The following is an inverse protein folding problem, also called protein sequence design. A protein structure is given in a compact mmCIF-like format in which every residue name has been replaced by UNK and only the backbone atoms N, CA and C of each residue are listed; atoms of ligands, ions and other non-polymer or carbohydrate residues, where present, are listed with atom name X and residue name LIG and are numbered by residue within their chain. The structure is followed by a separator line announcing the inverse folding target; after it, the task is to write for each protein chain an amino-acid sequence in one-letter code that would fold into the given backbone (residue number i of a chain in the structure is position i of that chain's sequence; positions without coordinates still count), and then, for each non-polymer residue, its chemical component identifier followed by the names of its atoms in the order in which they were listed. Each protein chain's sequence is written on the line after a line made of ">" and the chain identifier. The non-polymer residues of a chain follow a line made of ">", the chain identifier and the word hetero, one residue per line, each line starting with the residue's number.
data_IF_842758322437
#
_entry.id   IF_842758322437
#
_cell.length_a   1.000
_cell.length_b   1.000
_cell.length_c   1.000
_cell.angle_alpha   90.00
_cell.angle_beta   90.00
_cell.angle_gamma   90.00
#
_symmetry.space_group_name_H-M   'P 1'
#
loop_
_entity.id
_entity.type
_entity.pdbx_description
1 polymer ?
#
# COMPACT_ATOMS: atom_id res chain seq x y z
N UNK A 1 -11.57 10.98 -27.68
CA UNK A 1 -10.66 11.03 -26.29
C UNK A 1 -11.03 10.14 -24.79
N UNK A 2 -11.86 10.20 -24.83
CA UNK A 2 -12.92 9.46 -23.20
C UNK A 2 -12.32 8.26 -23.29
N UNK A 3 -11.66 7.63 -24.36
CA UNK A 3 -11.38 6.09 -24.42
C UNK A 3 -10.09 6.12 -23.79
N UNK A 4 -9.23 6.76 -24.03
CA UNK A 4 -7.71 7.41 -23.87
C UNK A 4 -7.75 7.14 -22.48
N UNK A 5 -8.55 8.61 -22.09
CA UNK A 5 -8.58 8.59 -20.80
C UNK A 5 -8.53 7.80 -19.73
N UNK A 6 -9.51 6.59 -19.99
CA UNK A 6 -9.57 5.53 -19.26
C UNK A 6 -8.83 4.16 -19.77
N UNK A 7 -8.25 3.97 -20.90
CA UNK A 7 -7.35 3.15 -20.76
C UNK A 7 -6.24 3.55 -20.05
N UNK A 8 -5.54 4.85 -20.13
CA UNK A 8 -4.50 5.06 -19.06
C UNK A 8 -4.52 4.71 -17.42
N UNK A 9 -5.89 5.31 -17.19
CA UNK A 9 -6.24 5.08 -15.87
C UNK A 9 -5.98 3.48 -15.20
N UNK A 10 -6.40 2.71 -16.17
CA UNK A 10 -6.50 1.04 -16.41
C UNK A 10 -5.09 0.65 -16.20
N UNK A 11 -3.87 1.28 -17.03
CA UNK A 11 -3.35 0.61 -17.04
C UNK A 11 -2.18 1.25 -15.52
N UNK A 12 -2.35 2.70 -15.13
CA UNK A 12 -1.59 3.00 -14.16
C UNK A 12 -2.73 2.27 -12.82
N UNK A 13 -3.54 1.89 -12.85
CA UNK A 13 -4.35 0.98 -11.88
C UNK A 13 -3.31 -0.79 -11.79
N UNK A 14 -3.13 -1.16 -13.20
CA UNK A 14 -2.47 -2.25 -13.00
C UNK A 14 -0.72 -2.40 -12.69
N UNK A 15 0.08 -1.03 -12.92
CA UNK A 15 1.14 -1.09 -12.43
C UNK A 15 1.09 -1.03 -10.93
N UNK A 16 0.07 0.01 -10.29
CA UNK A 16 0.19 0.15 -8.60
C UNK A 16 0.01 -1.54 -7.82
N UNK A 17 -1.13 -2.53 -8.58
CA UNK A 17 -1.31 -3.60 -7.98
C UNK A 17 -0.29 -3.97 -8.28
N UNK A 18 0.86 -3.99 -9.30
CA UNK A 18 1.78 -5.16 -8.95
C UNK A 18 2.87 -4.66 -8.20
N UNK A 19 3.16 -3.22 -8.12
CA UNK A 19 4.05 -2.98 -7.19
C UNK A 19 3.51 -3.15 -5.81
N UNK A 20 2.06 -3.02 -5.61
CA UNK A 20 1.70 -3.33 -4.34
C UNK A 20 2.51 -4.84 -3.83
N UNK A 21 1.92 -5.91 -5.08
CA UNK A 21 2.30 -7.32 -5.00
C UNK A 21 3.80 -8.01 -4.79
N UNK A 22 4.67 -7.07 -5.43
CA UNK A 22 6.00 -7.29 -5.26
C UNK A 22 6.29 -6.65 -4.02
N UNK A 23 5.58 -5.74 -3.38
CA UNK A 23 6.10 -5.05 -2.06
C UNK A 23 5.55 -5.95 -0.92
N UNK A 24 4.33 -7.16 -0.73
CA UNK A 24 4.26 -7.93 0.16
C UNK A 24 4.71 -8.91 -0.02
N UNK A 25 5.18 -9.50 -1.41
CA UNK A 25 5.90 -10.44 -1.66
C UNK A 25 7.34 -10.52 -0.79
N UNK A 26 7.76 -8.82 -0.85
CA UNK A 26 9.46 -8.82 0.18
C UNK A 26 9.18 -9.33 0.93
N UNK A 27 8.36 -9.57 1.99
CA UNK A 27 8.11 -9.24 3.29
C UNK A 27 8.27 -10.88 3.60
N UNK A 28 8.58 -11.64 2.41
CA UNK A 28 8.67 -13.57 2.65
C UNK A 28 10.08 -14.08 2.40
N UNK A 29 10.81 -12.97 2.18
CA UNK A 29 12.44 -13.15 1.74
C UNK A 29 13.12 -13.72 3.27
N UNK A 30 14.46 -14.36 2.87
CA UNK A 30 15.01 -14.87 4.35
C UNK A 30 15.76 -13.51 5.54
N UNK A 31 15.51 -12.70 5.06
CA UNK A 31 15.75 -11.09 5.84
C UNK A 31 14.75 -11.27 7.18
N UNK A 32 13.25 -11.75 6.92
CA UNK A 32 12.65 -11.41 7.85
C UNK A 32 12.42 -13.10 8.13
N UNK A 33 13.13 -13.18 9.01
CA UNK A 33 13.06 -15.35 10.29
C UNK A 33 12.04 -14.50 10.74
N UNK A 34 11.28 -15.33 11.65
CA UNK A 34 10.32 -15.18 12.48
C UNK A 34 10.54 -14.31 13.67
N UNK A 35 11.76 -14.00 14.71
CA UNK A 35 11.54 -13.25 15.24
C UNK A 35 11.65 -11.75 14.68
N UNK A 36 12.08 -10.83 13.47
CA UNK A 36 11.54 -9.77 12.90
C UNK A 36 10.54 -9.53 12.34
N UNK A 37 9.49 -10.61 11.63
CA UNK A 37 8.71 -10.28 10.90
C UNK A 37 6.98 -10.26 11.76
N UNK A 38 7.09 -10.37 13.14
CA UNK A 38 6.19 -9.72 14.11
C UNK A 38 5.78 -8.50 13.97
N UNK A 39 7.19 -7.61 13.62
CA UNK A 39 7.37 -6.05 13.57
C UNK A 39 6.67 -5.55 12.72
N UNK A 40 6.78 -6.22 11.56
CA UNK A 40 6.48 -5.82 9.62
C UNK A 40 5.13 -6.37 9.52
N UNK A 41 4.31 -7.19 10.64
CA UNK A 41 3.31 -8.49 10.16
C UNK A 41 2.22 -7.32 9.98
N UNK A 42 2.12 -5.95 10.26
CA UNK A 42 1.08 -5.19 10.09
C UNK A 42 1.54 -3.89 9.20
N UNK A 43 1.95 -4.04 8.42
CA UNK A 43 2.46 -3.55 7.12
C UNK A 43 1.98 -4.73 6.04
N UNK A 44 2.84 -5.89 6.33
CA UNK A 44 2.29 -6.53 5.03
C UNK A 44 0.99 -6.68 5.48
N UNK A 45 0.33 -7.19 6.62
CA UNK A 45 -1.38 -7.34 6.23
C UNK A 45 -2.14 -6.56 5.92
N UNK A 46 -2.03 -4.96 5.94
CA UNK A 46 -2.57 -4.22 5.56
C UNK A 46 -2.37 -3.43 4.00
N UNK A 47 -1.18 -4.58 3.35
CA UNK A 47 -0.60 -4.51 1.98
C UNK A 47 -1.71 -5.47 1.16
N UNK A 48 -1.57 -6.59 1.98
CA UNK A 48 -2.65 -7.57 1.79
C UNK A 48 -3.88 -7.17 1.73
N UNK A 49 -4.79 -6.17 2.51
CA UNK A 49 -6.32 -5.77 2.80
C UNK A 49 -6.37 -5.16 1.31
N UNK A 50 -5.14 -4.08 1.30
CA UNK A 50 -5.39 -2.76 0.10
C UNK A 50 -5.11 -3.94 -1.55
N UNK A 51 -4.62 -4.74 -1.50
CA UNK A 51 -4.43 -5.86 -2.49
C UNK A 51 -6.31 -6.27 -2.79
N UNK A 52 -6.67 -6.70 -1.86
CA UNK A 52 -8.30 -7.14 -2.08
C UNK A 52 -9.21 -5.79 -2.47
N UNK A 53 -8.57 -4.67 -2.10
CA UNK A 53 -9.20 -3.53 -2.28
C UNK A 53 -9.28 -3.02 -4.36
N UNK A 54 -8.25 -3.72 -5.02
CA UNK A 54 -8.15 -3.98 -5.92
C UNK A 54 -8.80 -4.92 -6.81
N UNK A 55 -9.12 -6.00 -5.66
CA UNK A 55 -9.74 -7.33 -6.41
C UNK A 55 -11.32 -7.06 -6.50
N UNK A 56 -11.78 -5.91 -5.55
CA UNK A 56 -13.49 -5.84 -5.15
C UNK A 56 -13.35 -4.55 -5.77
N UNK A 57 -12.79 -3.79 -6.53
CA UNK A 57 -12.93 -2.82 -7.34
C UNK A 57 -13.18 -1.27 -6.06
N UNK A 58 -12.52 -1.48 -4.80
CA UNK A 58 -13.42 -0.34 -3.98
C UNK A 58 -12.22 0.42 -3.64
N UNK A 59 -12.49 1.79 -4.63
CA UNK A 59 -11.18 2.71 -4.68
C UNK A 59 -9.68 2.06 -4.49
N UNK A 60 -9.22 1.29 -5.20
CA UNK A 60 -8.21 0.67 -4.61
C UNK A 60 -6.87 2.02 -4.67
N UNK A 61 -6.48 2.86 -5.74
CA UNK A 61 -6.07 4.10 -5.54
C UNK A 61 -6.00 5.19 -4.40
N UNK A 62 -7.13 5.45 -4.10
CA UNK A 62 -7.45 5.93 -2.67
C UNK A 62 -6.67 5.63 -1.40
N UNK A 63 -7.01 4.02 -1.71
CA UNK A 63 -6.81 2.98 -0.17
C UNK A 63 -5.41 2.73 -0.54
N UNK A 64 -4.50 2.78 -1.52
CA UNK A 64 -2.84 2.95 -1.77
C UNK A 64 -2.70 4.42 -1.36
N UNK A 65 -2.68 5.57 -1.45
CA UNK A 65 -2.21 6.44 -0.76
C UNK A 65 -2.36 6.64 0.46
N UNK A 66 -3.82 6.20 0.96
CA UNK A 66 -3.65 6.09 2.30
C UNK A 66 -2.69 4.89 2.91
N UNK A 67 -2.28 3.80 2.26
CA UNK A 67 -1.72 3.12 3.16
C UNK A 67 -0.09 3.51 2.82
N UNK A 68 0.34 3.83 1.83
CA UNK A 68 1.49 4.76 1.65
C UNK A 68 1.71 5.71 2.81
N UNK A 69 1.12 6.61 3.48
CA UNK A 69 0.38 7.40 4.74
C UNK A 69 0.98 6.26 6.07
N UNK A 70 -0.09 5.13 5.55
CA UNK A 70 -0.13 4.19 7.24
C UNK A 70 1.85 3.58 7.44
N UNK A 71 2.15 3.49 6.16
CA UNK A 71 3.50 2.56 6.51
C UNK A 71 4.49 3.75 6.73
N UNK A 72 4.54 5.08 6.00
CA UNK A 72 5.52 6.07 6.68
C UNK A 72 5.50 6.16 8.02
N UNK A 73 3.86 5.90 8.74
CA UNK A 73 3.73 6.97 10.06
C UNK A 73 4.26 5.73 10.95
N UNK A 74 4.28 4.20 10.30
CA UNK A 74 4.85 2.84 11.69
C UNK A 74 6.03 2.68 11.15
N UNK A 75 6.89 2.79 10.12
CA UNK A 75 7.93 3.07 10.22
C UNK A 75 8.53 3.81 11.25
N UNK A 76 8.09 5.61 11.32
CA UNK A 76 9.18 6.30 12.09
C UNK A 76 8.50 6.11 13.44
N UNK A 77 7.60 5.95 13.58
CA UNK A 77 7.05 5.61 15.33
C UNK A 77 7.66 4.26 15.76
N UNK A 78 7.81 3.13 14.77
CA UNK A 78 8.78 2.38 15.60
C UNK A 78 9.83 2.15 15.42
N UNK A 79 10.45 3.04 14.77
CA UNK A 79 12.07 2.65 13.75
C UNK A 79 11.99 1.44 13.26
N UNK A 80 11.00 1.21 12.23
CA UNK A 80 11.43 0.68 11.13
C UNK A 80 12.37 0.18 10.56
N UNK A 81 13.52 -0.25 9.66
CA UNK A 81 13.99 -0.43 8.16
C UNK A 81 13.24 -1.23 7.41
N UNK A 82 13.07 -0.46 6.25
CA UNK A 82 12.58 -1.36 4.68
C UNK A 82 13.79 -1.09 4.11
N UNK A 83 14.75 -2.43 3.59
CA UNK A 83 15.39 -2.62 2.55
C UNK A 83 15.29 -1.80 0.95
N UNK A 84 16.31 -2.36 0.60
CA UNK A 84 16.64 -0.78 -0.34
C UNK A 84 14.84 -1.14 -1.41
N UNK A 85 14.90 -2.37 -1.73
CA UNK A 85 13.53 -2.78 -2.35
C UNK A 85 12.31 -2.29 -2.00
N UNK A 86 12.20 -2.67 -0.92
CA UNK A 86 10.57 -1.79 -0.09
C UNK A 86 10.96 -0.85 -0.09
N UNK A 87 12.28 0.16 -0.20
CA UNK A 87 11.87 1.84 -0.25
C UNK A 87 11.44 2.22 -1.55
N UNK A 88 12.00 1.59 -2.31
CA UNK A 88 12.23 1.63 -4.12
C UNK A 88 10.66 1.14 -4.13
N UNK A 89 10.43 0.76 -3.50
CA UNK A 89 8.58 -0.12 -4.24
C UNK A 89 7.51 1.15 -3.27
N UNK A 90 7.69 1.48 -1.99
CA UNK A 90 7.25 2.84 -1.37
C UNK A 90 7.75 4.23 -2.49
N UNK A 91 8.72 4.55 -2.83
CA UNK A 91 8.83 5.74 -3.79
C UNK A 91 7.85 5.49 -5.20
N UNK A 92 7.35 3.80 -5.80
CA UNK A 92 6.54 4.01 -6.71
C UNK A 92 5.37 4.85 -6.32
N UNK A 93 5.12 3.74 -5.59
CA UNK A 93 3.17 4.19 -4.98
C UNK A 93 3.06 5.50 -4.93
N UNK A 94 4.12 5.66 -3.62
CA UNK A 94 3.54 6.99 -3.63
C UNK A 94 3.90 8.08 -4.82
N UNK A 95 4.55 8.11 -5.66
CA UNK A 95 4.44 8.74 -6.97
C UNK A 95 3.27 8.24 -7.42
N UNK A 96 2.89 7.18 -8.14
CA UNK A 96 1.38 7.04 -8.62
C UNK A 96 0.32 7.30 -7.96
N UNK A 97 0.11 7.74 -5.94
CA UNK A 97 -0.79 7.90 -5.71
C UNK A 97 -0.92 9.39 -4.46
N UNK A 98 0.10 10.42 -5.33
CA UNK A 98 0.36 11.71 -4.34
C UNK A 98 -0.59 12.62 -4.90
N UNK A 99 -1.56 12.49 -6.28
CA UNK A 99 -2.81 13.56 -6.49
C UNK A 99 -4.02 12.54 -6.01
N UNK A 100 -4.22 11.61 -5.57
CA UNK A 100 -5.34 11.12 -5.36
C UNK A 100 -6.11 11.48 -4.33
N UNK A 101 -7.37 12.04 -4.12
CA UNK A 101 -8.25 12.78 -3.34
C UNK A 101 -8.82 11.78 -1.95
N UNK A 102 -7.92 12.14 -1.09
CA UNK A 102 -7.92 10.83 0.17
C UNK A 102 -9.18 11.66 1.36
N UNK A 103 -10.27 12.34 1.05
CA UNK A 103 -11.33 13.08 1.66
C UNK A 103 -12.43 11.94 2.03
N UNK A 104 -12.64 10.76 1.92
CA UNK A 104 -13.40 9.66 2.02
C UNK A 104 -13.15 8.63 2.86
N UNK A 105 -11.37 8.27 3.01
CA UNK A 105 -11.05 7.35 3.23
C UNK A 105 -10.86 6.58 4.83
N UNK A 106 -10.70 8.24 5.72
CA UNK A 106 -10.30 7.89 6.84
C UNK A 106 -11.48 7.77 7.80
N UNK A 107 -11.25 6.14 8.37
CA UNK A 107 -12.55 6.42 9.13
C UNK A 107 -11.78 5.91 10.67
N UNK A 108 -10.36 5.63 10.87
CA UNK A 108 -9.83 5.27 11.65
C UNK A 108 -8.22 5.74 11.96
N UNK A 109 -7.87 5.42 13.29
CA UNK A 109 -6.28 6.28 13.59
C UNK A 109 -5.49 6.21 12.21
N UNK A 110 -4.44 6.80 11.75
CA UNK A 110 -3.22 6.66 10.76
C UNK A 110 -2.76 5.59 10.90
N UNK A 111 -2.15 4.86 12.39
CA UNK A 111 -1.10 4.00 12.22
C UNK A 111 -2.32 2.69 12.63
N UNK A 112 -3.90 2.67 12.75
CA UNK A 112 -4.66 1.62 12.62
C UNK A 112 -4.27 0.64 11.49
N UNK A 113 -4.66 -0.43 11.43
CA UNK A 113 -4.77 -1.27 10.18
C UNK A 113 -6.46 -1.34 9.83
N UNK A 114 -7.53 -1.19 10.96
CA UNK A 114 -8.76 -0.77 10.72
C UNK A 114 -8.99 0.12 9.62
N UNK A 115 -8.41 0.94 8.62
CA UNK A 115 -8.42 1.74 8.14
C UNK A 115 -8.44 0.87 6.50
N UNK A 116 -8.50 -0.28 6.89
CA UNK A 116 -8.36 -0.59 5.47
C UNK A 116 -9.43 -2.15 5.14
N UNK A 117 -9.88 -2.47 6.81
CA UNK A 117 -10.66 -3.59 6.81
C UNK A 117 -12.11 -3.60 5.56
N UNK A 118 -12.59 -4.06 4.99
CA UNK A 118 -14.26 -3.75 4.29
C UNK A 118 -14.82 -3.05 5.73
N UNK A 119 -15.37 -2.59 5.23
CA UNK A 119 -16.73 -1.43 6.18
C UNK A 119 -18.18 -2.37 5.08
#
# INVERSE_FOLDING_TARGET
>A
MFSLFNQKKQSESREVYQDLKNFYNSFFSNIYNEMNIGRYRQIRDAIGLVLNKFDSGDHPLEYTSKLVMYIQARIAMNHLHLTHEQQDLMKKLSDATKYVNLSYVYLSPLTSVEQFVNI
#
